data_IF_451185730323
#
_entry.id   IF_451185730323
#
_cell.length_a   1.000
_cell.length_b   1.000
_cell.length_c   1.000
_cell.angle_alpha   90.00
_cell.angle_beta   90.00
_cell.angle_gamma   90.00
#
_symmetry.space_group_name_H-M   'P 1'
#
loop_
_entity.id
_entity.type
_entity.pdbx_description
1 polymer ?
#
# COMPACT_ATOMS: atom_id res chain seq x y z
N UNK A 1 52.88 -2.20 11.41
CA UNK A 1 52.73 -0.55 11.20
C UNK A 1 51.83 -0.57 9.93
N UNK A 2 52.23 -1.12 8.72
CA UNK A 2 51.11 -0.94 7.68
C UNK A 2 50.08 -1.85 8.10
N UNK A 3 50.00 -2.59 8.31
CA UNK A 3 48.74 -3.46 8.71
C UNK A 3 47.65 -2.97 9.63
N UNK A 4 48.24 -1.81 10.36
CA UNK A 4 47.05 -1.74 11.15
C UNK A 4 45.96 -0.15 10.95
N UNK A 5 46.89 0.43 9.52
CA UNK A 5 46.10 1.02 8.99
C UNK A 5 45.08 0.99 8.09
N UNK A 6 45.33 -0.34 7.17
CA UNK A 6 44.48 -0.86 6.23
C UNK A 6 43.12 -1.07 7.82
N UNK A 7 43.45 -2.17 8.24
CA UNK A 7 42.01 -2.71 9.17
C UNK A 7 41.18 -1.63 9.94
N UNK A 8 41.92 -0.47 9.90
CA UNK A 8 40.88 0.34 10.53
C UNK A 8 40.11 1.50 9.42
N UNK A 9 40.70 1.09 8.10
CA UNK A 9 40.21 1.66 6.89
C UNK A 9 38.67 1.15 6.18
N UNK A 10 39.15 -0.61 6.51
CA UNK A 10 38.44 -1.38 5.62
C UNK A 10 36.85 -1.41 6.44
N UNK A 11 37.07 -0.98 7.91
CA UNK A 11 36.19 -1.24 9.47
C UNK A 11 35.47 -0.18 8.93
N UNK A 12 35.95 1.27 8.98
CA UNK A 12 35.53 2.52 8.54
C UNK A 12 34.31 2.30 7.09
N UNK A 13 34.79 1.69 6.38
CA UNK A 13 34.17 1.84 4.67
C UNK A 13 33.25 0.67 5.01
N UNK A 14 33.37 -0.23 6.34
CA UNK A 14 32.28 -1.36 6.53
C UNK A 14 31.11 -0.87 7.19
N UNK A 15 31.59 -0.10 8.19
CA UNK A 15 30.66 1.02 8.65
C UNK A 15 29.47 1.99 8.05
N UNK A 16 30.09 2.22 7.52
CA UNK A 16 29.47 3.55 6.43
C UNK A 16 28.44 3.15 5.67
N UNK A 17 28.94 1.91 5.05
CA UNK A 17 28.39 0.91 3.90
C UNK A 17 27.02 0.45 4.35
N UNK A 18 26.58 -0.19 5.41
CA UNK A 18 26.11 -1.17 6.43
C UNK A 18 25.14 0.61 6.73
N UNK A 19 25.32 1.56 7.57
CA UNK A 19 24.55 2.87 7.68
C UNK A 19 23.59 3.28 6.39
N UNK A 20 24.87 3.35 5.18
CA UNK A 20 24.22 4.27 3.79
C UNK A 20 22.60 3.07 3.84
N UNK A 21 22.78 1.40 3.47
CA UNK A 21 21.69 0.81 3.38
C UNK A 21 20.95 0.38 4.45
N UNK A 22 21.02 1.35 5.63
CA UNK A 22 20.13 1.05 6.68
C UNK A 22 19.24 2.20 6.21
N UNK A 23 19.67 3.74 5.57
CA UNK A 23 18.76 4.94 5.70
C UNK A 23 18.63 4.77 4.54
N UNK A 24 18.85 3.96 3.15
CA UNK A 24 18.01 3.44 2.35
C UNK A 24 16.93 2.57 2.63
N UNK A 25 17.20 1.58 3.40
CA UNK A 25 15.95 0.53 3.57
C UNK A 25 14.65 1.20 4.37
N UNK A 26 15.19 2.28 5.44
CA UNK A 26 14.14 3.02 5.53
C UNK A 26 13.43 4.12 4.94
N UNK A 27 14.29 5.07 3.82
CA UNK A 27 13.34 5.36 3.15
C UNK A 27 12.44 4.33 2.23
N UNK A 28 12.62 3.66 1.68
CA UNK A 28 12.00 2.83 0.92
C UNK A 28 10.83 2.35 1.44
N UNK A 29 11.29 1.94 3.40
CA UNK A 29 9.61 1.44 4.06
C UNK A 29 9.03 2.78 4.14
N UNK A 30 9.60 3.83 4.10
CA UNK A 30 8.51 5.26 4.42
C UNK A 30 7.67 5.70 3.23
N UNK A 31 8.21 5.48 2.16
CA UNK A 31 7.83 5.50 0.96
C UNK A 31 6.60 4.76 0.09
N UNK A 32 6.77 3.14 0.72
CA UNK A 32 5.94 1.85 0.62
C UNK A 32 4.71 2.28 1.70
N UNK A 33 4.81 2.52 2.32
CA UNK A 33 4.04 2.61 3.95
C UNK A 33 3.12 4.36 2.95
N UNK A 34 3.35 5.02 2.66
CA UNK A 34 2.96 6.35 2.22
C UNK A 34 2.11 5.54 0.90
N UNK A 35 2.55 5.13 -0.34
CA UNK A 35 1.83 4.44 -0.84
C UNK A 35 0.84 3.99 -0.30
N UNK A 36 0.88 2.60 0.30
CA UNK A 36 -0.08 1.71 0.68
C UNK A 36 -1.27 3.06 1.61
N UNK A 37 -1.03 3.66 2.26
CA UNK A 37 -1.91 4.73 2.84
C UNK A 37 -2.42 5.56 1.53
N UNK A 38 -1.73 6.06 0.75
CA UNK A 38 -2.70 6.76 -0.32
C UNK A 38 -3.58 5.52 -1.28
N UNK A 39 -2.90 4.64 -1.01
CA UNK A 39 -4.00 3.50 -1.95
C UNK A 39 -5.43 2.92 -1.15
N UNK A 40 -5.03 2.98 0.14
CA UNK A 40 -6.38 2.72 0.95
C UNK A 40 -7.15 3.85 1.39
N UNK A 41 -6.59 4.88 1.12
CA UNK A 41 -7.99 6.52 0.79
C UNK A 41 -8.39 6.19 -0.45
N UNK A 42 -7.75 6.42 -0.92
CA UNK A 42 -8.32 6.03 -2.69
C UNK A 42 -9.62 4.96 -2.68
N UNK A 43 -9.24 3.74 -2.22
CA UNK A 43 -10.09 2.23 -2.23
C UNK A 43 -11.14 3.03 -1.38
N UNK A 44 -11.64 3.88 0.15
CA UNK A 44 -11.98 4.37 0.72
C UNK A 44 -12.98 5.02 0.12
N UNK A 45 -11.97 6.36 -0.47
CA UNK A 45 -12.94 7.13 -1.54
C UNK A 45 -13.78 6.96 -2.46
N UNK A 46 -13.27 5.99 -2.85
CA UNK A 46 -14.28 4.98 -4.10
C UNK A 46 -15.50 3.89 -3.80
N UNK A 47 -14.89 3.71 -2.47
CA UNK A 47 -16.31 2.80 -1.80
C UNK A 47 -17.76 3.60 -1.53
N UNK A 48 -16.92 4.81 -0.83
CA UNK A 48 -17.96 5.67 -0.21
C UNK A 48 -18.48 5.93 -1.54
N UNK A 49 -17.94 6.62 -2.52
CA UNK A 49 -18.69 7.67 -3.44
C UNK A 49 -19.62 6.18 -4.26
N UNK A 50 -19.40 5.03 -4.19
CA UNK A 50 -20.04 4.06 -5.26
C UNK A 50 -21.44 3.80 -4.40
N UNK A 51 -21.24 3.95 -2.83
CA UNK A 51 -22.22 3.54 -1.83
C UNK A 51 -23.05 4.85 -1.94
N UNK A 52 -22.51 5.87 -2.01
CA UNK A 52 -23.61 7.31 -2.45
C UNK A 52 -24.79 7.57 -3.35
N UNK A 53 -24.07 7.00 -4.42
CA UNK A 53 -23.93 7.18 -5.70
C UNK A 53 -25.15 5.79 -6.31
N UNK A 54 -25.74 5.07 -5.23
CA UNK A 54 -26.48 3.96 -5.36
C UNK A 54 -26.29 2.91 -6.62
N UNK A 55 -25.09 3.22 -6.77
CA UNK A 55 -24.40 1.73 -7.84
C UNK A 55 -24.17 0.64 -7.28
N UNK A 56 -24.31 0.34 -5.68
CA UNK A 56 -24.20 -0.73 -5.14
C UNK A 56 -25.45 -1.80 -5.34
N UNK A 57 -26.58 -0.99 -5.54
CA UNK A 57 -27.66 -1.11 -5.90
C UNK A 57 -28.13 -2.58 -6.80
N UNK A 58 -27.43 -1.77 -7.62
CA UNK A 58 -27.59 -2.37 -9.33
C UNK A 58 -26.33 -3.55 -8.89
N UNK A 59 -24.80 -3.58 -8.48
CA UNK A 59 -23.98 -4.45 -8.45
C UNK A 59 -24.45 -5.88 -7.55
N UNK A 60 -25.38 -5.16 -6.70
CA UNK A 60 -25.32 -6.54 -5.48
C UNK A 60 -27.01 -7.29 -6.61
N UNK A 61 -28.21 -6.97 -6.96
CA UNK A 61 -29.40 -6.81 -7.61
C UNK A 61 -28.84 -7.68 -8.73
N UNK A 62 -27.96 -7.06 -9.53
CA UNK A 62 -27.44 -8.00 -11.04
C UNK A 62 -26.56 -8.85 -10.68
N UNK A 63 -26.12 -9.08 -9.58
CA UNK A 63 -24.88 -10.40 -9.13
C UNK A 63 -23.55 -9.98 -9.85
N UNK A 64 -23.30 -9.07 -10.10
CA UNK A 64 -22.11 -8.65 -10.57
C UNK A 64 -21.11 -8.48 -9.35
N UNK A 65 -21.68 -8.72 -8.16
CA UNK A 65 -20.65 -8.93 -6.97
C UNK A 65 -19.42 -9.95 -7.11
N UNK A 66 -19.79 -11.08 -7.53
CA UNK A 66 -18.87 -12.57 -8.05
C UNK A 66 -18.08 -11.98 -9.04
N UNK A 67 -18.29 -11.75 -10.11
CA UNK A 67 -17.78 -11.37 -11.56
C UNK A 67 -16.71 -10.27 -10.83
N UNK A 68 -17.11 -9.13 -9.66
CA UNK A 68 -15.83 -7.99 -9.47
C UNK A 68 -14.93 -8.97 -8.79
N UNK A 69 -15.25 -9.89 -7.78
CA UNK A 69 -14.28 -10.60 -7.13
C UNK A 69 -13.27 -11.46 -7.86
N UNK A 70 -13.96 -11.92 -8.77
CA UNK A 70 -13.31 -13.12 -9.69
C UNK A 70 -11.88 -11.76 -10.57
N UNK A 71 -12.56 -10.64 -11.21
CA UNK A 71 -11.41 -9.76 -11.87
C UNK A 71 -10.84 -9.24 -11.14
N UNK A 72 -11.12 -9.14 -9.54
CA UNK A 72 -9.34 -9.22 -8.34
C UNK A 72 -9.22 -9.96 -8.80
N UNK A 73 -8.90 -11.04 -8.57
CA UNK A 73 -8.33 -11.85 -8.53
C UNK A 73 -7.39 -12.14 -9.70
N UNK A 74 -8.21 -12.00 -10.80
CA UNK A 74 -7.30 -12.32 -11.86
C UNK A 74 -5.86 -11.10 -12.19
N UNK A 75 -6.90 -9.70 -11.68
CA UNK A 75 -5.79 -8.81 -11.59
C UNK A 75 -4.28 -8.64 -10.53
N UNK A 76 -4.76 -9.77 -9.65
CA UNK A 76 -3.86 -9.80 -8.68
C UNK A 76 -2.65 -10.77 -8.93
N UNK A 77 -3.08 -11.93 -9.27
CA UNK A 77 -2.33 -13.03 -10.31
C UNK A 77 -1.42 -12.12 -11.09
N UNK A 78 -2.36 -11.42 -12.26
CA UNK A 78 -1.44 -10.90 -13.73
C UNK A 78 -0.64 -9.65 -13.05
N UNK A 79 -0.86 -8.72 -12.04
CA UNK A 79 0.13 -8.39 -11.29
C UNK A 79 1.12 -8.90 -10.68
N UNK A 80 1.22 -10.21 -9.85
CA UNK A 80 2.41 -11.01 -9.59
C UNK A 80 2.98 -11.15 -10.76
N UNK A 81 2.64 -11.63 -11.99
CA UNK A 81 3.25 -12.16 -13.04
C UNK A 81 4.22 -11.22 -13.69
N UNK A 82 3.44 -10.28 -13.83
CA UNK A 82 4.08 -8.72 -14.63
C UNK A 82 5.26 -7.95 -13.75
N UNK A 83 5.21 -7.95 -12.35
CA UNK A 83 5.84 -7.12 -11.82
C UNK A 83 6.63 -7.02 -11.86
N UNK A 84 7.60 -8.46 -12.20
CA UNK A 84 8.96 -7.95 -12.65
C UNK A 84 9.45 -7.31 -14.23
N UNK A 85 8.49 -7.20 -14.85
CA UNK A 85 8.54 -6.88 -16.60
C UNK A 85 8.60 -5.52 -16.11
N UNK A 86 7.76 -5.44 -15.62
CA UNK A 86 6.94 -3.60 -15.85
C UNK A 86 7.60 -2.28 -15.09
N UNK A 87 7.89 -1.65 -15.83
CA UNK A 87 8.68 -0.48 -15.37
C UNK A 87 7.91 -0.13 -13.63
N UNK A 88 8.69 0.96 -12.53
CA UNK A 88 8.26 1.32 -11.91
C UNK A 88 6.90 2.33 -11.63
N UNK A 89 6.90 2.90 -12.41
CA UNK A 89 5.69 3.96 -13.13
C UNK A 89 4.15 3.17 -13.28
N UNK A 90 4.59 2.17 -14.19
CA UNK A 90 3.37 1.03 -14.76
C UNK A 90 2.89 0.23 -13.63
N UNK A 91 3.74 -0.13 -12.72
CA UNK A 91 3.41 -0.73 -11.12
C UNK A 91 2.55 -0.17 -10.40
N UNK A 92 2.87 1.64 -10.33
CA UNK A 92 2.23 1.92 -9.79
C UNK A 92 0.71 2.43 -10.02
N UNK A 93 0.59 2.32 -12.06
CA UNK A 93 -0.81 2.62 -12.12
C UNK A 93 -1.39 1.48 -12.10
N UNK A 94 -0.83 0.39 -12.40
CA UNK A 94 -1.46 -1.11 -11.99
C UNK A 94 -2.24 -0.78 -10.31
N UNK A 95 -1.58 -0.44 -9.35
CA UNK A 95 -1.58 -1.01 -8.03
C UNK A 95 -2.52 0.42 -7.72
N UNK A 96 -2.71 1.34 -8.47
CA UNK A 96 -3.88 2.72 -8.12
C UNK A 96 -5.08 1.85 -8.99
N UNK A 97 -5.26 1.44 -10.18
CA UNK A 97 -6.31 0.83 -10.49
C UNK A 97 -6.79 -0.39 -9.45
N UNK A 98 -5.67 -1.68 -9.38
CA UNK A 98 -6.72 -2.46 -8.06
C UNK A 98 -7.30 -2.28 -7.34
N UNK A 99 -6.16 -0.67 -6.50
CA UNK A 99 -6.97 -0.26 -5.30
C UNK A 99 -8.15 0.69 -6.00
N UNK A 100 -9.03 0.69 -6.87
CA UNK A 100 -9.87 1.48 -6.64
C UNK A 100 -10.78 0.51 -7.18
N UNK A 101 -10.73 -0.89 -7.63
CA UNK A 101 -11.77 -2.14 -7.81
C UNK A 101 -11.91 -2.46 -6.34
N UNK A 102 -10.71 -2.38 -6.05
CA UNK A 102 -10.75 -2.64 -4.64
C UNK A 102 -11.54 -2.06 -3.23
N UNK A 103 -12.22 -0.53 -4.20
CA UNK A 103 -12.93 0.01 -3.41
C UNK A 103 -14.14 -0.21 -3.60
N UNK A 104 -14.27 -0.43 -4.67
CA UNK A 104 -15.73 -1.12 -5.25
C UNK A 104 -16.60 -2.45 -4.90
N UNK A 105 -15.49 -3.21 -4.29
CA UNK A 105 -15.69 -4.62 -3.76
C UNK A 105 -15.79 -4.15 -1.98
N UNK A 106 -14.98 -2.72 -2.02
CA UNK A 106 -15.59 -2.80 -0.22
C UNK A 106 -16.53 -2.23 -0.14
N UNK A 107 -17.02 -1.59 -0.97
CA UNK A 107 -18.45 -0.87 -0.95
C UNK A 107 -19.42 -1.89 -0.90
N UNK A 108 -19.41 -3.23 -1.08
CA UNK A 108 -20.61 -4.24 -0.89
C UNK A 108 -20.35 -4.82 0.32
N UNK A 109 -19.02 -4.33 1.29
CA UNK A 109 -18.92 -4.64 2.36
C UNK A 109 -19.89 -4.05 3.48
N UNK A 110 -19.54 -2.15 2.89
CA UNK A 110 -20.54 -1.47 3.56
C UNK A 110 -21.74 -1.52 3.71
N UNK A 111 -23.08 -2.14 2.19
CA UNK A 111 -23.81 -2.65 2.42
C UNK A 111 -24.69 -3.84 3.45
N UNK A 112 -23.40 -4.66 3.85
CA UNK A 112 -23.61 -5.74 4.73
C UNK A 112 -23.71 -5.27 6.30
N UNK A 113 -22.42 -4.64 6.36
CA UNK A 113 -22.40 -4.23 7.80
C UNK A 113 -22.80 -2.60 8.01
N UNK A 114 -23.14 -2.42 9.71
CA UNK A 114 -23.18 -0.45 9.47
C UNK A 114 -22.24 0.01 9.11
N UNK A 115 -22.73 0.97 8.26
CA UNK A 115 -21.77 2.23 7.72
C UNK A 115 -20.66 2.74 9.22
N UNK A 116 -21.35 3.11 10.04
CA UNK A 116 -20.31 4.09 11.43
C UNK A 116 -19.12 3.09 11.88
N UNK A 117 -19.76 1.84 11.73
CA UNK A 117 -18.54 0.31 12.37
C UNK A 117 -17.18 0.51 11.29
N UNK A 118 -17.62 0.57 9.86
CA UNK A 118 -16.79 0.30 8.67
C UNK A 118 -16.02 1.62 9.06
N UNK A 119 -16.52 2.46 9.15
CA UNK A 119 -16.01 3.90 8.86
C UNK A 119 -14.98 4.06 9.86
N UNK A 120 -15.15 3.79 11.49
CA UNK A 120 -14.41 3.63 12.27
C UNK A 120 -13.52 3.35 12.18
N UNK A 121 -13.91 1.54 11.93
CA UNK A 121 -12.49 0.82 11.58
C UNK A 121 -11.06 1.12 10.61
N UNK A 122 -11.85 1.63 9.49
CA UNK A 122 -11.20 2.48 8.41
C UNK A 122 -10.44 3.25 8.91
N UNK A 123 -10.70 4.01 9.53
CA UNK A 123 -10.06 5.76 10.27
C UNK A 123 -9.35 4.70 11.25
N UNK A 124 -9.50 4.26 11.70
CA UNK A 124 -8.58 3.55 12.80
C UNK A 124 -7.29 3.10 12.41
N UNK A 125 -7.51 2.20 11.23
CA UNK A 125 -6.45 1.66 10.52
C UNK A 125 -5.93 2.75 9.81
N UNK A 126 -6.30 3.50 9.09
CA UNK A 126 -5.58 4.66 8.24
C UNK A 126 -4.65 5.65 9.54
N UNK A 127 -5.47 5.87 10.94
CA UNK A 127 -3.87 6.32 11.70
C UNK A 127 -3.13 5.74 12.00
N UNK A 128 -3.04 4.19 12.14
CA UNK A 128 -2.54 2.94 12.21
C UNK A 128 -1.36 3.29 11.20
N UNK A 129 -1.40 3.10 10.53
CA UNK A 129 -0.88 3.03 9.02
C UNK A 129 0.01 4.54 9.04
N UNK A 130 -0.69 5.63 9.18
CA UNK A 130 -0.32 6.90 9.36
C UNK A 130 1.39 7.00 10.47
N UNK A 131 0.57 6.26 11.71
CA UNK A 131 1.66 6.59 12.74
C UNK A 131 3.08 5.38 12.35
N UNK A 132 2.79 4.85 11.68
CA UNK A 132 3.50 3.61 11.43
C UNK A 132 4.66 4.30 10.45
N UNK A 133 3.90 4.85 9.67
CA UNK A 133 5.03 5.42 8.22
C UNK A 133 5.57 6.69 8.86
N UNK A 134 4.73 7.53 9.61
CA UNK A 134 5.36 8.67 10.67
C UNK A 134 7.28 8.13 11.42
N UNK A 135 6.54 7.30 12.54
CA UNK A 135 7.74 6.64 12.70
C UNK A 135 8.56 5.92 12.06
N UNK A 136 8.55 5.15 11.09
CA UNK A 136 9.19 4.70 9.97
C UNK A 136 9.89 5.65 9.71
N UNK A 137 9.59 7.06 9.04
CA UNK A 137 10.42 8.06 8.58
C UNK A 137 11.09 8.88 9.45
N UNK A 138 10.64 8.91 11.06
CA UNK A 138 11.31 9.61 12.41
C UNK A 138 12.49 8.95 12.25
N UNK A 139 12.30 7.67 12.47
CA UNK A 139 13.93 6.61 12.29
C UNK A 139 14.78 6.63 11.62
N UNK A 140 14.52 6.97 10.41
CA UNK A 140 15.71 7.93 9.07
C UNK A 140 16.07 9.12 9.69
N UNK A 141 15.91 10.15 10.50
CA UNK A 141 17.16 11.07 10.73
C UNK A 141 17.47 10.55 12.11
N UNK A 142 17.75 10.18 12.79
CA UNK A 142 18.19 9.20 13.95
C UNK A 142 19.12 8.68 13.89
#
# INVERSE_FOLDING_TARGET
>A
MQNFYDDNNQNDIQDNNVIIDRSTENKIFGKTFFWMFLGLLGSGIIAAYTYYSGLIVNIVTDGYWSALLILELVVVILFSFLFRKLSPTAVGVLYFLYSMINGVTLCTVFAVYELNSIISLFVVSALIFATLGYIGYKKDKD
#
